data_IF_300853543935
#
_entry.id   IF_300853543935
#
_cell.length_a   1.000
_cell.length_b   1.000
_cell.length_c   1.000
_cell.angle_alpha   90.00
_cell.angle_beta   90.00
_cell.angle_gamma   90.00
#
_symmetry.space_group_name_H-M   'P 1'
#
loop_
_entity.id
_entity.type
_entity.pdbx_description
1 polymer ?
#
# COMPACT_ATOMS: atom_id res chain seq x y z
N UNK A 1 -11.57 1.98 7.35
CA UNK A 1 -11.32 1.70 5.93
C UNK A 1 -11.97 -0.31 5.44
N UNK A 2 -12.50 -0.12 4.45
CA UNK A 2 -12.65 -1.84 4.07
C UNK A 2 -11.69 -2.51 3.44
N UNK A 3 -11.19 -3.71 3.14
CA UNK A 3 -10.97 -4.54 2.61
C UNK A 3 -11.61 -5.32 2.26
N UNK A 4 -11.89 -6.19 1.63
CA UNK A 4 -12.86 -7.54 0.81
C UNK A 4 -12.02 -8.71 1.05
N UNK A 5 -12.17 -9.51 1.89
CA UNK A 5 -11.77 -10.64 2.56
C UNK A 5 -11.10 -10.54 3.23
N UNK A 6 -11.47 -9.42 3.96
CA UNK A 6 -10.42 -9.01 5.71
C UNK A 6 -11.73 -8.59 6.60
N UNK A 7 -12.21 -7.75 5.99
CA UNK A 7 -13.08 -7.18 7.02
C UNK A 7 -14.64 -6.33 6.30
N UNK A 8 -14.84 -6.94 5.59
CA UNK A 8 -16.28 -6.12 4.66
C UNK A 8 -17.40 -6.40 5.56
N UNK A 9 -17.90 -7.31 6.18
CA UNK A 9 -18.65 -7.97 7.56
C UNK A 9 -19.02 -6.49 8.24
N UNK A 10 -17.61 -5.97 8.41
CA UNK A 10 -17.65 -4.94 9.72
C UNK A 10 -18.61 -3.83 9.27
N UNK A 11 -18.55 -3.51 7.89
CA UNK A 11 -19.21 -2.41 7.67
C UNK A 11 -21.06 -2.02 8.21
N UNK A 12 -20.93 -1.01 8.71
CA UNK A 12 -22.22 -0.38 9.68
C UNK A 12 -23.15 -0.01 9.10
N UNK A 13 -23.47 0.37 8.04
CA UNK A 13 -24.22 1.60 7.14
C UNK A 13 -23.27 2.85 7.00
N UNK A 14 -21.92 2.99 6.93
CA UNK A 14 -21.47 4.19 7.32
C UNK A 14 -21.32 5.24 5.96
N UNK A 15 -22.05 6.56 5.69
CA UNK A 15 -22.01 6.97 4.31
C UNK A 15 -21.04 7.34 3.38
N UNK A 16 -19.87 7.44 4.39
CA UNK A 16 -18.70 7.70 3.28
C UNK A 16 -17.33 6.69 3.81
N UNK A 17 -17.40 5.67 3.06
CA UNK A 17 -16.03 4.82 3.51
C UNK A 17 -15.00 4.87 2.24
N UNK A 18 -13.68 4.33 2.59
CA UNK A 18 -12.37 4.22 1.94
C UNK A 18 -11.92 2.51 1.97
N UNK A 19 -12.09 2.44 0.78
CA UNK A 19 -11.53 1.03 -0.03
C UNK A 19 -9.59 0.70 0.39
N UNK A 20 -8.98 1.23 1.29
CA UNK A 20 -8.26 1.54 1.54
C UNK A 20 -6.79 1.80 -0.12
N UNK A 21 -6.18 1.06 -0.05
CA UNK A 21 -4.85 0.85 -0.96
C UNK A 21 -4.67 -0.37 -1.71
N UNK A 22 -3.84 -0.25 -2.62
CA UNK A 22 -3.51 -1.29 -4.02
C UNK A 22 -2.99 -2.44 -2.80
N UNK A 23 -2.03 -1.82 -2.28
CA UNK A 23 -1.04 -3.00 -1.62
C UNK A 23 -1.66 -3.40 -0.04
N UNK A 24 -2.77 -2.22 0.18
CA UNK A 24 -3.28 -2.82 1.49
C UNK A 24 -4.58 -4.24 1.36
N UNK A 25 -5.03 -4.02 0.28
CA UNK A 25 -5.65 -5.07 -0.68
C UNK A 25 -4.84 -6.55 -0.87
N UNK A 26 -3.52 -6.21 -1.24
CA UNK A 26 -2.65 -7.39 -1.66
C UNK A 26 -2.54 -8.05 -0.01
N UNK A 27 -1.67 -7.59 0.67
CA UNK A 27 -1.75 -7.47 2.14
C UNK A 27 -2.39 -8.47 3.24
N UNK A 28 -3.65 -7.75 3.17
CA UNK A 28 -4.41 -7.86 4.43
C UNK A 28 -4.99 -9.45 4.34
N UNK A 29 -5.75 -9.43 3.19
CA UNK A 29 -6.07 -10.95 2.93
C UNK A 29 -5.42 -12.38 3.22
N UNK A 30 -3.86 -11.73 2.78
CA UNK A 30 -2.82 -13.06 3.28
C UNK A 30 -2.46 -12.82 4.54
N UNK A 31 -2.73 -11.57 4.93
CA UNK A 31 -1.93 -11.88 6.58
C UNK A 31 -2.90 -12.27 6.72
N UNK A 32 -4.12 -12.23 7.25
CA UNK A 32 -5.65 -12.64 7.45
C UNK A 32 -5.31 -14.33 7.89
N UNK A 33 -5.74 -14.86 6.48
CA UNK A 33 -5.46 -16.06 6.65
C UNK A 33 -4.18 -17.13 7.33
N UNK A 34 -2.78 -16.30 7.21
CA UNK A 34 -1.83 -17.11 7.89
C UNK A 34 -1.79 -16.63 9.46
N UNK A 35 -2.24 -15.67 9.49
CA UNK A 35 -2.45 -15.46 11.14
C UNK A 35 -3.83 -16.28 11.41
N UNK A 36 -4.62 -16.69 10.95
CA UNK A 36 -6.06 -17.21 11.58
C UNK A 36 -5.23 -18.74 11.55
N UNK A 37 -4.88 -19.08 11.13
CA UNK A 37 -4.01 -20.90 10.76
C UNK A 37 -2.62 -21.12 11.76
N UNK A 38 -2.06 -20.03 11.76
CA UNK A 38 -0.31 -20.27 12.33
C UNK A 38 -0.19 -18.99 13.42
N UNK A 39 -0.69 -17.78 13.47
CA UNK A 39 -0.65 -16.70 14.22
C UNK A 39 0.51 -15.94 14.15
N UNK A 40 0.57 -14.90 13.28
CA UNK A 40 1.64 -13.60 13.32
C UNK A 40 2.37 -12.92 14.14
N UNK A 41 3.38 -13.22 15.20
CA UNK A 41 3.68 -12.91 16.19
C UNK A 41 4.09 -11.31 15.75
N UNK A 42 5.02 -11.24 14.81
CA UNK A 42 5.57 -9.77 13.87
C UNK A 42 5.80 -9.89 12.38
N UNK A 43 5.01 -9.17 11.60
CA UNK A 43 6.06 -8.91 10.28
C UNK A 43 6.74 -7.04 10.05
N UNK A 44 7.43 -7.74 8.78
CA UNK A 44 8.15 -6.68 7.91
C UNK A 44 7.36 -6.87 6.61
N UNK A 45 6.51 -5.68 5.74
CA UNK A 45 6.75 -5.99 4.09
C UNK A 45 7.46 -5.05 3.47
N UNK A 46 7.85 -5.51 2.18
CA UNK A 46 8.46 -4.54 0.92
C UNK A 46 7.38 -4.66 -0.16
N UNK A 47 7.24 -3.60 -0.59
CA UNK A 47 6.52 -3.90 -2.37
C UNK A 47 7.34 -3.54 -2.96
N UNK A 48 7.53 -4.33 -4.13
CA UNK A 48 8.27 -4.11 -5.51
C UNK A 48 6.68 -3.62 -6.11
N UNK A 49 6.54 -1.57 -6.21
CA UNK A 49 5.87 -1.15 -6.58
C UNK A 49 5.85 -1.09 -8.11
N UNK A 50 5.07 -0.79 -9.38
CA UNK A 50 5.11 -0.25 -10.58
C UNK A 50 4.77 1.18 -10.32
N UNK A 51 5.50 1.95 -11.84
CA UNK A 51 5.68 3.29 -11.85
C UNK A 51 3.95 3.96 -11.71
N UNK A 52 4.16 5.30 -10.82
CA UNK A 52 2.48 5.33 -10.69
C UNK A 52 2.85 6.87 -11.34
N UNK A 53 1.63 7.70 -11.40
CA UNK A 53 1.58 8.88 -12.33
C UNK A 53 1.60 10.25 -11.21
N UNK A 54 2.12 9.82 -10.06
CA UNK A 54 2.58 10.33 -9.04
C UNK A 54 4.03 11.15 -9.24
N UNK A 55 5.17 9.97 -10.09
CA UNK A 55 6.66 9.83 -10.53
C UNK A 55 6.58 11.14 -11.38
N UNK A 56 8.20 11.41 -11.87
CA UNK A 56 8.41 11.93 -12.81
C UNK A 56 8.95 11.37 -14.06
N UNK A 57 8.88 11.31 -15.15
CA UNK A 57 10.11 11.28 -15.92
C UNK A 57 11.05 11.32 -16.36
N UNK A 58 11.61 11.95 -16.08
CA UNK A 58 12.93 12.83 -15.63
C UNK A 58 12.46 13.71 -14.55
N UNK A 59 14.17 14.02 -13.75
CA UNK A 59 14.16 14.28 -12.52
C UNK A 59 13.62 15.89 -12.32
N UNK A 60 12.77 15.76 -11.24
CA UNK A 60 11.89 17.19 -11.24
C UNK A 60 11.12 17.54 -9.72
N UNK A 61 10.82 18.17 -9.48
CA UNK A 61 9.96 19.12 -8.35
C UNK A 61 9.15 17.88 -7.85
N UNK A 62 9.81 17.79 -6.47
CA UNK A 62 8.26 16.87 -5.40
C UNK A 62 8.85 17.42 -4.04
N UNK A 63 8.19 18.29 -3.43
CA UNK A 63 8.49 19.36 -2.30
C UNK A 63 8.70 18.15 -1.01
N UNK A 64 7.24 17.79 -1.07
CA UNK A 64 7.08 16.48 -0.31
C UNK A 64 7.84 15.38 -0.01
N UNK A 65 8.07 14.75 -1.23
CA UNK A 65 8.87 13.27 -1.79
C UNK A 65 10.15 13.34 -1.99
N UNK A 66 11.33 14.02 -1.89
CA UNK A 66 12.24 14.43 -2.74
C UNK A 66 12.92 13.00 -3.47
N UNK A 67 12.59 11.54 -3.16
CA UNK A 67 13.09 10.74 -3.93
C UNK A 67 12.08 10.21 -5.25
N UNK A 68 10.52 10.41 -4.70
CA UNK A 68 9.80 10.60 -6.00
C UNK A 68 9.96 11.37 -6.77
N UNK A 69 10.67 12.63 -6.64
CA UNK A 69 11.14 13.24 -7.98
C UNK A 69 12.10 13.52 -9.07
N UNK A 70 12.47 11.91 -8.74
CA UNK A 70 13.58 11.03 -9.73
C UNK A 70 12.94 10.39 -10.73
N UNK A 71 14.05 10.71 -11.96
CA UNK A 71 13.43 9.64 -13.35
C UNK A 71 13.18 8.56 -13.00
N UNK A 72 11.52 8.33 -12.75
CA UNK A 72 11.13 6.83 -12.52
C UNK A 72 11.30 6.03 -13.25
N UNK A 73 11.94 5.68 -14.99
CA UNK A 73 12.17 4.67 -15.67
C UNK A 73 13.76 4.65 -15.72
N UNK A 74 14.21 4.97 -14.27
CA UNK A 74 16.13 5.02 -14.46
C UNK A 74 16.32 4.79 -13.12
N UNK A 75 15.35 5.08 -12.13
CA UNK A 75 15.73 4.65 -10.42
C UNK A 75 15.06 3.87 -10.20
N UNK A 76 15.75 2.93 -8.76
CA UNK A 76 15.22 1.89 -7.90
C UNK A 76 14.87 3.22 -6.92
N UNK A 77 13.70 3.58 -6.35
CA UNK A 77 13.04 4.64 -5.65
C UNK A 77 12.49 4.29 -4.77
N UNK A 78 13.15 4.41 -3.53
CA UNK A 78 12.67 3.54 -2.42
C UNK A 78 11.54 4.72 -1.69
N UNK A 79 10.39 4.23 -1.23
CA UNK A 79 9.35 4.89 -0.81
C UNK A 79 8.58 4.80 0.24
N UNK A 80 8.15 5.40 1.44
CA UNK A 80 7.55 4.75 2.56
C UNK A 80 6.04 4.78 2.51
N UNK A 81 5.44 3.76 2.85
CA UNK A 81 3.47 3.44 2.73
C UNK A 81 3.45 3.09 3.84
N UNK A 82 1.98 3.27 3.93
CA UNK A 82 1.36 2.67 5.66
C UNK A 82 0.36 2.07 5.51
N UNK A 83 0.73 1.27 4.00
CA UNK A 83 -0.24 0.23 3.75
C UNK A 83 0.09 -0.74 4.14
N UNK A 84 1.22 -0.92 4.98
CA UNK A 84 1.50 -2.45 6.01
C UNK A 84 0.87 -2.04 7.35
#
# INVERSE_FOLDING_TARGET
MFVRGANFDAYAGQDIVSNASCTTNCLAPLAKVINDNFGIVEGLMTTVHATTATQKTVDGPSHKDWRGGRGAAQNIIPSSTGAA
#
